data_IF_115410937346
#
_entry.id   IF_115410937346
#
_cell.length_a   1.000
_cell.length_b   1.000
_cell.length_c   1.000
_cell.angle_alpha   90.00
_cell.angle_beta   90.00
_cell.angle_gamma   90.00
#
_symmetry.space_group_name_H-M   'P 1'
#
loop_
_entity.id
_entity.type
_entity.pdbx_description
1 polymer ?
#
# COMPACT_ATOMS: atom_id res chain seq x y z
N UNK A 1 -9.34 23.63 -43.30
CA UNK A 1 -10.89 23.97 -43.32
C UNK A 1 -10.78 25.48 -43.44
N UNK A 2 -10.62 26.01 -44.03
CA UNK A 2 -10.79 27.73 -44.37
C UNK A 2 -11.78 28.19 -42.84
N UNK A 3 -11.95 29.49 -42.23
CA UNK A 3 -12.54 29.31 -41.62
C UNK A 3 -13.47 30.10 -42.38
N UNK A 4 -13.90 30.60 -43.48
CA UNK A 4 -14.80 31.20 -44.06
C UNK A 4 -15.64 30.15 -44.88
N UNK A 5 -14.97 28.57 -44.66
CA UNK A 5 -15.77 27.26 -44.85
C UNK A 5 -16.78 26.81 -44.05
N UNK A 6 -16.02 27.24 -42.96
CA UNK A 6 -16.42 26.52 -41.81
C UNK A 6 -17.81 28.06 -40.91
N UNK A 7 -17.42 29.10 -41.43
CA UNK A 7 -18.57 29.80 -41.29
C UNK A 7 -19.76 29.81 -42.48
N UNK A 8 -19.80 28.89 -44.00
CA UNK A 8 -20.38 28.41 -44.49
C UNK A 8 -21.11 27.26 -43.88
N UNK A 9 -20.67 26.23 -43.62
CA UNK A 9 -20.98 24.94 -42.78
C UNK A 9 -21.74 25.02 -41.75
N UNK A 10 -21.34 26.50 -41.22
CA UNK A 10 -22.62 27.04 -40.10
C UNK A 10 -23.67 27.27 -39.88
N UNK A 11 -23.90 28.45 -41.61
CA UNK A 11 -25.19 28.52 -41.81
C UNK A 11 -25.69 27.73 -42.89
N UNK A 12 -25.16 26.32 -43.27
CA UNK A 12 -25.85 25.43 -43.81
C UNK A 12 -26.93 25.21 -43.13
N UNK A 13 -28.61 24.89 -43.85
CA UNK A 13 -29.93 24.45 -43.66
C UNK A 13 -29.32 22.69 -42.85
N UNK A 14 -28.65 22.24 -43.55
CA UNK A 14 -28.38 20.88 -43.25
C UNK A 14 -27.82 20.89 -41.95
N UNK A 15 -27.18 21.53 -41.49
CA UNK A 15 -26.28 21.45 -40.25
C UNK A 15 -27.19 22.07 -39.38
N UNK A 16 -28.21 22.60 -39.73
CA UNK A 16 -29.29 23.38 -38.76
C UNK A 16 -30.55 22.37 -39.09
N UNK A 17 -30.57 21.34 -39.48
CA UNK A 17 -31.83 20.30 -39.15
C UNK A 17 -31.02 19.17 -39.17
N UNK A 18 -29.73 18.26 -39.05
CA UNK A 18 -28.83 17.78 -38.57
C UNK A 18 -29.61 18.18 -36.76
N UNK A 19 -28.89 19.42 -36.45
CA UNK A 19 -28.54 19.60 -34.98
C UNK A 19 -30.32 19.54 -34.14
N UNK A 20 -31.29 20.11 -35.09
CA UNK A 20 -32.45 19.90 -34.68
C UNK A 20 -33.53 18.27 -34.46
N UNK A 21 -32.51 17.57 -35.18
CA UNK A 21 -33.02 16.30 -35.52
C UNK A 21 -32.07 15.46 -33.99
N UNK A 22 -30.34 15.52 -34.10
CA UNK A 22 -29.63 15.14 -32.99
C UNK A 22 -29.39 16.51 -32.26
N UNK A 23 -30.09 16.29 -31.05
CA UNK A 23 -30.10 16.78 -30.08
C UNK A 23 -28.44 16.63 -28.91
N UNK A 24 -27.49 16.45 -29.71
CA UNK A 24 -26.34 16.25 -28.94
C UNK A 24 -26.26 16.74 -27.51
N UNK A 25 -26.81 17.94 -27.29
CA UNK A 25 -26.54 18.12 -25.81
C UNK A 25 -27.27 17.82 -25.01
N UNK A 26 -28.52 17.05 -25.27
CA UNK A 26 -29.80 16.63 -24.51
C UNK A 26 -28.96 15.14 -24.44
N UNK A 27 -28.31 14.27 -25.78
CA UNK A 27 -27.40 13.44 -25.36
C UNK A 27 -26.48 13.57 -24.84
N UNK A 28 -25.52 14.26 -24.35
CA UNK A 28 -24.57 14.33 -23.41
C UNK A 28 -25.17 14.08 -22.32
N UNK A 29 -26.00 15.22 -22.10
CA UNK A 29 -26.44 15.08 -20.49
C UNK A 29 -27.34 13.76 -20.10
N UNK A 30 -27.94 12.88 -21.47
CA UNK A 30 -28.56 11.57 -20.87
C UNK A 30 -27.54 10.53 -20.48
N UNK A 31 -26.28 10.42 -21.09
CA UNK A 31 -25.51 9.73 -21.29
C UNK A 31 -24.49 9.58 -19.93
N UNK A 32 -23.91 10.97 -19.16
CA UNK A 32 -23.95 11.38 -18.57
C UNK A 32 -24.38 11.38 -17.13
N UNK A 33 -26.05 11.82 -17.07
CA UNK A 33 -26.88 10.47 -16.31
C UNK A 33 -26.52 9.11 -15.64
N UNK A 34 -26.69 8.92 -17.22
CA UNK A 34 -26.90 7.33 -16.86
C UNK A 34 -25.54 6.59 -16.35
N UNK A 35 -24.49 7.35 -16.76
CA UNK A 35 -22.89 7.11 -16.34
C UNK A 35 -22.82 6.78 -14.60
N UNK A 36 -22.74 8.25 -14.58
CA UNK A 36 -23.06 8.61 -12.96
C UNK A 36 -24.02 7.76 -12.17
N UNK A 37 -25.21 7.63 -12.56
CA UNK A 37 -26.17 7.24 -11.65
C UNK A 37 -25.61 5.26 -11.51
N UNK A 38 -25.07 4.83 -12.66
CA UNK A 38 -24.40 3.28 -12.56
C UNK A 38 -23.44 3.25 -12.09
N UNK A 39 -22.32 4.16 -11.80
CA UNK A 39 -20.69 4.24 -10.99
C UNK A 39 -21.44 4.51 -9.55
N UNK A 40 -22.38 5.60 -9.30
CA UNK A 40 -23.16 5.86 -7.70
C UNK A 40 -23.67 4.64 -6.57
N UNK A 41 -24.32 4.00 -8.10
CA UNK A 41 -25.07 2.65 -7.77
C UNK A 41 -24.43 1.92 -7.19
N UNK A 42 -22.96 1.27 -7.78
CA UNK A 42 -21.92 0.15 -7.73
C UNK A 42 -21.15 0.64 -6.27
N UNK A 43 -20.83 2.47 -6.14
CA UNK A 43 -20.44 2.76 -5.25
C UNK A 43 -21.14 2.49 -4.14
N UNK A 44 -22.01 2.80 -3.60
CA UNK A 44 -22.96 2.14 -2.90
C UNK A 44 -23.03 1.15 -2.46
N UNK A 45 -22.45 0.04 -3.11
CA UNK A 45 -22.24 -1.51 -2.88
C UNK A 45 -21.13 -1.56 -2.12
N UNK A 46 -19.84 -1.07 -2.23
CA UNK A 46 -18.36 -0.68 -1.78
C UNK A 46 -18.50 -1.94 -0.48
N UNK A 47 -19.06 -1.49 0.74
CA UNK A 47 -18.99 -2.04 1.38
C UNK A 47 -19.80 -3.63 1.60
N UNK A 48 -20.70 -4.08 0.71
CA UNK A 48 -21.82 -5.44 0.19
C UNK A 48 -20.88 -6.14 -0.46
N UNK A 49 -19.59 -5.88 -0.91
CA UNK A 49 -19.34 -7.16 -1.91
C UNK A 49 -18.91 -7.87 -1.65
N UNK A 50 -18.99 -9.18 -2.65
CA UNK A 50 -18.52 -10.38 -1.94
C UNK A 50 -17.42 -10.81 -1.52
N UNK A 51 -16.84 -10.86 -0.94
CA UNK A 51 -15.34 -11.44 -0.53
C UNK A 51 -14.90 -12.55 -1.94
N UNK A 52 -13.52 -12.45 -2.32
CA UNK A 52 -12.89 -13.07 -3.13
C UNK A 52 -13.65 -13.36 -4.68
N UNK A 53 -14.27 -12.80 -4.93
CA UNK A 53 -15.02 -13.05 -6.56
C UNK A 53 -14.49 -12.09 -7.36
N UNK A 54 -13.43 -12.05 -8.33
CA UNK A 54 -13.21 -11.40 -9.50
C UNK A 54 -14.69 -11.23 -10.22
N UNK A 55 -14.78 -9.32 -10.43
CA UNK A 55 -15.92 -8.87 -11.49
C UNK A 55 -15.03 -8.52 -12.91
N UNK A 56 -15.96 -9.35 -14.31
CA UNK A 56 -15.01 -9.01 -15.39
C UNK A 56 -15.56 -7.80 -16.53
N UNK A 57 -14.79 -6.78 -16.54
CA UNK A 57 -15.50 -5.85 -17.33
C UNK A 57 -14.43 -5.63 -18.96
N UNK A 58 -14.80 -5.98 -20.10
CA UNK A 58 -13.83 -5.69 -21.30
C UNK A 58 -12.73 -6.35 -21.19
N UNK A 59 -12.45 -7.99 -20.76
CA UNK A 59 -11.25 -8.48 -20.56
C UNK A 59 -10.17 -8.00 -20.01
N UNK A 60 -10.81 -6.96 -18.87
CA UNK A 60 -9.86 -6.57 -17.53
C UNK A 60 -10.75 -7.27 -16.51
N UNK A 61 -10.23 -8.13 -15.23
CA UNK A 61 -11.17 -8.69 -13.92
C UNK A 61 -10.20 -7.76 -12.71
N UNK A 62 -11.26 -7.31 -11.79
CA UNK A 62 -11.33 -6.24 -10.76
C UNK A 62 -12.13 -6.96 -9.86
N UNK A 63 -11.37 -6.94 -8.15
CA UNK A 63 -11.82 -6.96 -7.24
C UNK A 63 -13.35 -6.72 -6.72
N UNK A 64 -13.75 -5.22 -7.32
CA UNK A 64 -14.58 -4.73 -6.59
C UNK A 64 -15.37 -4.88 -7.85
N UNK A 65 -17.07 -4.45 -7.90
CA UNK A 65 -17.62 -4.22 -8.20
C UNK A 65 -18.01 -2.55 -9.12
N UNK A 66 -17.42 -1.78 -8.28
CA UNK A 66 -17.39 -0.34 -8.71
C UNK A 66 -16.18 -0.24 -9.62
N UNK A 67 -14.68 -0.99 -9.25
CA UNK A 67 -13.87 -0.62 -10.22
C UNK A 67 -14.47 -1.29 -11.69
N UNK A 68 -14.81 -2.61 -11.96
CA UNK A 68 -15.43 -3.00 -13.19
C UNK A 68 -16.69 -2.33 -13.85
N UNK A 69 -17.58 -1.44 -13.01
CA UNK A 69 -18.60 -0.62 -13.36
C UNK A 69 -17.55 1.06 -13.76
N UNK A 70 -16.73 1.04 -13.23
CA UNK A 70 -16.20 2.18 -14.02
C UNK A 70 -15.63 1.66 -15.59
N UNK A 71 -14.93 0.70 -15.65
CA UNK A 71 -14.54 0.60 -16.96
C UNK A 71 -15.66 0.54 -18.05
N UNK A 72 -17.02 -0.45 -17.86
CA UNK A 72 -18.01 -0.26 -18.06
C UNK A 72 -18.87 0.79 -18.52
N UNK A 73 -19.03 1.80 -17.87
CA UNK A 73 -19.05 3.06 -17.89
C UNK A 73 -18.75 3.99 -18.72
N UNK A 74 -17.01 3.43 -18.55
CA UNK A 74 -16.19 4.71 -19.42
C UNK A 74 -16.51 4.08 -21.12
N UNK A 75 -16.11 2.84 -21.33
CA UNK A 75 -16.96 2.03 -22.60
C UNK A 75 -17.98 2.66 -23.01
N UNK A 76 -19.09 2.94 -22.51
CA UNK A 76 -20.34 3.03 -22.76
C UNK A 76 -20.10 4.49 -23.25
N UNK A 77 -19.63 5.52 -22.40
CA UNK A 77 -19.30 6.75 -23.24
C UNK A 77 -18.28 7.28 -24.36
N UNK A 78 -17.76 5.81 -24.65
CA UNK A 78 -16.74 5.89 -25.68
C UNK A 78 -17.13 4.90 -26.94
N UNK A 79 -18.85 4.47 -26.87
CA UNK A 79 -19.21 3.24 -27.63
C UNK A 79 -19.74 3.50 -29.20
N UNK A 80 -20.22 2.77 -29.69
CA UNK A 80 -20.67 2.84 -31.17
C UNK A 80 -21.14 4.06 -31.45
N UNK A 81 -21.84 4.71 -30.87
CA UNK A 81 -22.37 5.69 -31.29
C UNK A 81 -21.49 6.70 -31.17
N UNK A 82 -20.03 6.77 -30.58
CA UNK A 82 -19.81 8.39 -30.91
C UNK A 82 -19.53 9.10 -31.76
N UNK A 83 -19.42 10.06 -31.62
CA UNK A 83 -19.16 11.38 -32.94
C UNK A 83 -18.31 12.22 -32.58
N UNK A 84 -17.02 12.55 -33.66
CA UNK A 84 -16.17 13.12 -33.18
C UNK A 84 -15.79 14.56 -32.63
N UNK A 85 -16.91 15.02 -33.11
CA UNK A 85 -17.56 16.46 -32.35
C UNK A 85 -17.96 16.61 -30.87
N UNK A 86 -17.53 14.87 -30.19
CA UNK A 86 -18.14 15.37 -28.80
C UNK A 86 -16.96 14.84 -27.94
N UNK A 87 -15.75 14.95 -28.78
CA UNK A 87 -14.93 14.60 -28.03
C UNK A 87 -14.64 15.21 -26.71
N UNK A 88 -14.51 16.26 -26.17
CA UNK A 88 -13.73 17.18 -25.11
C UNK A 88 -15.35 17.52 -24.25
N UNK A 89 -16.32 16.74 -24.76
CA UNK A 89 -17.32 16.57 -23.91
C UNK A 89 -17.33 15.47 -23.28
N UNK A 90 -17.00 13.66 -24.14
CA UNK A 90 -16.76 12.52 -23.44
C UNK A 90 -15.55 12.42 -22.72
N UNK A 91 -14.24 13.51 -22.91
CA UNK A 91 -13.22 12.85 -22.33
C UNK A 91 -13.14 13.53 -20.94
N UNK A 92 -14.34 14.81 -20.94
CA UNK A 92 -14.25 15.51 -19.69
C UNK A 92 -15.52 14.82 -18.90
N UNK A 93 -16.05 13.54 -19.00
CA UNK A 93 -16.88 12.49 -18.58
C UNK A 93 -16.28 11.57 -18.56
N UNK A 94 -15.23 10.96 -19.06
CA UNK A 94 -14.64 9.87 -18.59
C UNK A 94 -13.73 10.48 -17.58
N UNK A 95 -13.27 11.32 -17.13
CA UNK A 95 -11.97 11.83 -16.59
C UNK A 95 -12.77 12.26 -14.89
N UNK A 96 -14.21 12.75 -15.30
CA UNK A 96 -15.42 13.21 -13.83
C UNK A 96 -15.19 11.41 -13.81
N UNK A 97 -15.54 10.71 -13.95
CA UNK A 97 -15.69 9.16 -13.52
C UNK A 97 -15.05 8.66 -12.89
N UNK A 98 -13.57 9.29 -13.60
CA UNK A 98 -12.45 8.58 -12.75
C UNK A 98 -11.48 9.44 -11.38
N UNK A 99 -11.92 10.54 -11.34
CA UNK A 99 -11.97 11.13 -10.13
C UNK A 99 -13.32 10.93 -9.29
N UNK A 100 -14.35 10.46 -9.67
CA UNK A 100 -15.76 10.02 -8.86
C UNK A 100 -15.39 8.97 -8.34
N UNK A 101 -14.58 7.71 -9.46
CA UNK A 101 -13.88 6.63 -8.64
C UNK A 101 -13.13 6.38 -7.56
N UNK A 102 -12.06 7.26 -7.69
CA UNK A 102 -11.15 7.84 -7.01
C UNK A 102 -11.49 8.15 -5.34
N UNK A 103 -12.59 9.01 -5.24
CA UNK A 103 -13.09 9.29 -3.92
C UNK A 103 -13.88 8.34 -3.47
N UNK A 104 -14.72 7.63 -4.04
CA UNK A 104 -15.14 6.55 -3.98
C UNK A 104 -14.40 5.38 -3.14
N UNK A 105 -13.69 5.01 -3.83
CA UNK A 105 -12.11 4.25 -2.88
C UNK A 105 -11.55 4.59 -1.97
N UNK A 106 -11.18 6.02 -2.05
CA UNK A 106 -10.58 6.36 -0.66
C UNK A 106 -11.89 6.20 0.27
N UNK A 107 -12.78 6.39 0.40
CA UNK A 107 -13.89 6.49 1.10
C UNK A 107 -14.61 4.88 2.24
N UNK A 108 -13.41 3.92 1.40
CA UNK A 108 -13.31 2.56 2.12
C UNK A 108 -11.92 2.69 3.23
N UNK A 109 -11.61 3.79 3.35
CA UNK A 109 -10.33 3.82 4.48
C UNK A 109 -10.90 5.20 5.48
N UNK A 110 -12.22 5.76 5.26
CA UNK A 110 -13.05 6.34 5.79
C UNK A 110 -13.83 5.51 7.37
N UNK A 111 -14.31 4.32 6.78
CA UNK A 111 -15.46 3.57 6.99
C UNK A 111 -14.27 2.43 7.75
N UNK A 112 -13.39 2.43 8.28
CA UNK A 112 -12.19 2.23 8.95
C UNK A 112 -12.39 1.60 10.39
N UNK A 113 -13.46 1.95 10.91
CA UNK A 113 -12.97 2.14 12.55
C UNK A 113 -13.36 0.86 13.32
N UNK A 114 -12.81 -0.37 12.65
CA UNK A 114 -12.92 -1.26 13.01
C UNK A 114 -11.20 -1.79 13.94
N UNK A 115 -11.40 -2.96 14.71
CA UNK A 115 -10.15 -3.35 16.01
C UNK A 115 -8.80 -3.45 15.18
N UNK A 116 -8.21 -2.82 15.65
CA UNK A 116 -6.43 -3.15 14.89
C UNK A 116 -5.90 -4.40 15.12
N UNK A 117 -5.63 -4.69 13.85
CA UNK A 117 -5.48 -6.51 13.97
C UNK A 117 -6.39 -7.49 13.94
N UNK A 118 -7.64 -6.88 13.52
CA UNK A 118 -8.78 -7.48 13.10
C UNK A 118 -8.66 -8.40 11.78
N UNK A 119 -8.34 -9.98 11.63
CA UNK A 119 -8.83 -10.68 10.59
C UNK A 119 -7.73 -11.30 10.69
N UNK A 120 -6.39 -10.99 11.56
CA UNK A 120 -5.10 -11.72 11.54
C UNK A 120 -5.24 -13.39 12.48
N UNK A 121 -5.58 -14.20 11.93
CA UNK A 121 -5.42 -15.65 12.61
C UNK A 121 -4.26 -16.22 12.79
N UNK A 122 -3.44 -17.05 13.79
CA UNK A 122 -2.25 -17.09 14.24
C UNK A 122 -2.40 -18.52 14.60
N UNK A 123 -3.60 -18.87 14.60
CA UNK A 123 -4.00 -20.24 14.61
C UNK A 123 -4.26 -21.40 13.71
N UNK A 124 -4.50 -20.65 12.21
CA UNK A 124 -4.69 -20.97 11.21
C UNK A 124 -3.47 -21.70 10.27
N UNK A 125 -3.68 -23.04 10.09
CA UNK A 125 -2.77 -23.56 9.60
C UNK A 125 -2.28 -24.13 7.92
N UNK A 126 -1.54 -23.16 7.24
CA UNK A 126 -0.50 -22.15 8.30
C UNK A 126 -1.54 -20.59 8.42
N UNK A 127 -0.97 -19.59 8.93
CA UNK A 127 -1.07 -18.68 9.74
C UNK A 127 -1.25 -17.54 8.91
N UNK A 128 -2.64 -16.88 8.79
CA UNK A 128 -3.26 -16.26 7.69
C UNK A 128 -3.84 -15.13 8.07
N UNK A 129 -4.22 -14.42 6.88
CA UNK A 129 -5.10 -12.88 7.31
C UNK A 129 -6.75 -13.82 6.26
N UNK A 130 -7.97 -13.20 7.51
CA UNK A 130 -8.75 -13.89 6.42
C UNK A 130 -9.29 -12.88 5.30
N UNK A 131 -9.86 -13.72 4.40
CA UNK A 131 -10.37 -12.90 3.42
C UNK A 131 -11.44 -12.30 3.10
N UNK A 132 -11.95 -11.66 4.37
CA UNK A 132 -12.78 -10.82 4.70
C UNK A 132 -12.35 -9.32 5.56
N UNK A 133 -10.62 -10.02 6.23
CA UNK A 133 -10.43 -8.70 6.97
C UNK A 133 -10.18 -7.24 6.01
N UNK A 134 -10.27 -6.19 6.75
CA UNK A 134 -10.05 -5.20 6.34
C UNK A 134 -8.81 -4.84 5.33
N UNK A 135 -7.54 -5.35 6.05
CA UNK A 135 -5.88 -5.33 5.44
C UNK A 135 -6.23 -5.76 3.71
N UNK A 136 -6.82 -7.14 4.21
CA UNK A 136 -7.12 -8.14 2.71
C UNK A 136 -7.89 -7.28 1.56
N UNK A 137 -9.42 -6.75 2.54
CA UNK A 137 -10.39 -5.85 1.20
C UNK A 137 -9.81 -4.45 0.70
N UNK A 138 -8.98 -3.76 1.22
CA UNK A 138 -8.01 -2.81 1.04
C UNK A 138 -7.11 -2.98 0.00
N UNK A 139 -6.51 -3.84 0.42
CA UNK A 139 -5.42 -4.49 -0.39
C UNK A 139 -5.85 -4.85 -2.25
N UNK A 140 -6.68 -5.63 -2.49
CA UNK A 140 -7.65 -5.78 -3.51
C UNK A 140 -8.51 -4.27 -4.05
N UNK A 141 -8.61 -3.58 -3.62
CA UNK A 141 -9.11 -2.31 -3.41
C UNK A 141 -8.04 -1.62 -4.42
N UNK A 142 -6.69 -1.36 -3.66
CA UNK A 142 -5.28 -0.63 -4.05
C UNK A 142 -5.07 -1.76 -5.57
N UNK A 143 -5.66 -2.81 -5.65
CA UNK A 143 -4.98 -3.34 -6.68
C UNK A 143 -6.23 -3.25 -7.97
N UNK A 144 -7.07 -2.49 -7.81
CA UNK A 144 -8.09 -2.26 -8.51
C UNK A 144 -7.58 -0.69 -9.56
N UNK A 145 -7.30 0.11 -8.20
CA UNK A 145 -6.60 1.31 -8.41
C UNK A 145 -5.63 1.11 -9.39
N UNK A 146 -4.62 0.36 -9.03
CA UNK A 146 -3.01 0.33 -9.77
C UNK A 146 -3.39 -0.27 -11.06
N UNK A 147 -4.31 -0.84 -11.27
CA UNK A 147 -5.00 -1.72 -12.75
C UNK A 147 -5.87 -0.42 -13.66
N UNK A 148 -6.70 0.66 -12.92
CA UNK A 148 -7.10 1.69 -13.49
C UNK A 148 -5.98 2.53 -13.69
N UNK A 149 -5.01 2.57 -13.50
CA UNK A 149 -3.83 3.25 -13.23
C UNK A 149 -2.76 2.93 -14.67
N UNK A 150 -2.39 1.75 -14.80
CA UNK A 150 -2.05 1.17 -16.09
C UNK A 150 -3.09 1.35 -16.87
N UNK A 151 -4.45 0.96 -16.73
CA UNK A 151 -5.32 1.38 -18.34
C UNK A 151 -5.03 2.77 -18.85
N UNK A 152 -4.71 4.14 -17.85
CA UNK A 152 -4.86 5.20 -18.36
C UNK A 152 -3.42 5.77 -19.11
N UNK A 153 -2.58 4.65 -18.96
CA UNK A 153 -1.20 5.01 -19.34
C UNK A 153 -1.15 4.97 -20.78
N UNK A 154 -0.50 6.14 -21.46
CA UNK A 154 -0.30 6.44 -22.72
C UNK A 154 1.38 6.19 -23.18
N UNK A 155 1.73 5.43 -22.78
CA UNK A 155 3.19 5.09 -22.65
C UNK A 155 2.90 3.78 -23.33
N UNK A 156 4.38 3.25 -24.43
CA UNK A 156 4.20 2.75 -26.05
C UNK A 156 3.09 2.15 -25.93
N UNK A 157 2.58 1.46 -25.20
CA UNK A 157 1.78 0.67 -25.54
C UNK A 157 -0.07 1.01 -24.97
N UNK A 158 -0.57 2.08 -24.93
CA UNK A 158 -1.93 2.84 -24.45
C UNK A 158 -2.22 1.54 -23.36
N UNK A 159 -2.83 2.06 -22.49
CA UNK A 159 -3.65 1.04 -21.55
C UNK A 159 -5.09 0.91 -22.20
N UNK A 160 -6.34 0.26 -21.73
CA UNK A 160 -7.26 0.00 -22.66
C UNK A 160 -8.49 1.74 -22.24
N UNK A 161 -8.34 2.33 -21.36
CA UNK A 161 -8.52 3.67 -20.97
C UNK A 161 -8.06 4.33 -22.44
N UNK A 162 -6.56 4.60 -22.13
CA UNK A 162 -5.90 5.24 -22.86
C UNK A 162 -6.42 5.47 -24.27
N UNK A 163 -6.64 4.05 -25.14
CA UNK A 163 -6.99 4.17 -26.45
C UNK A 163 -8.23 4.71 -26.45
N UNK A 164 -9.10 5.03 -25.86
CA UNK A 164 -10.25 5.18 -26.46
C UNK A 164 -10.38 6.71 -26.45
N UNK A 165 -9.39 7.65 -26.03
CA UNK A 165 -9.14 9.06 -25.68
C UNK A 165 -8.03 9.57 -27.30
N UNK A 166 -6.95 8.26 -27.58
CA UNK A 166 -5.97 8.29 -28.58
C UNK A 166 -6.86 8.18 -29.49
N UNK A 167 -7.51 7.08 -29.97
CA UNK A 167 -8.12 6.47 -31.09
C UNK A 167 -9.10 7.48 -31.69
N UNK A 168 -9.36 8.09 -30.58
CA UNK A 168 -10.51 9.35 -31.40
C UNK A 168 -10.57 10.88 -31.49
N UNK A 169 -8.98 11.13 -31.27
CA UNK A 169 -8.78 12.68 -31.49
C UNK A 169 -9.21 13.45 -32.26
N UNK A 170 -9.54 14.29 -32.13
CA UNK A 170 -9.97 15.30 -33.33
C UNK A 170 -8.85 15.50 -34.18
N UNK A 171 -8.93 15.96 -35.89
CA UNK A 171 -7.87 16.21 -36.37
C UNK A 171 -7.03 17.41 -35.89
N UNK A 172 -5.89 17.75 -35.89
CA UNK A 172 -4.77 18.26 -35.54
C UNK A 172 -5.36 20.00 -36.04
N UNK A 173 -5.37 21.20 -36.04
CA UNK A 173 -5.92 22.47 -36.22
C UNK A 173 -4.42 23.33 -36.00
N UNK A 174 -4.15 23.67 -36.56
CA UNK A 174 -2.98 24.45 -36.92
C UNK A 174 -2.16 25.16 -35.31
N UNK A 175 -1.62 24.45 -34.53
CA UNK A 175 -0.33 24.73 -33.88
C UNK A 175 -0.87 24.13 -32.35
N UNK A 176 -2.14 23.59 -32.51
CA UNK A 176 -2.38 22.35 -31.11
C UNK A 176 -1.63 21.15 -31.72
N UNK A 177 -1.22 20.40 -30.40
CA UNK A 177 -1.33 18.90 -30.64
C UNK A 177 -2.08 18.11 -29.25
N UNK A 178 -3.30 17.74 -29.94
CA UNK A 178 -4.29 16.66 -29.03
C UNK A 178 -3.97 15.70 -28.85
N UNK A 179 -2.89 15.13 -29.33
CA UNK A 179 -2.10 14.00 -28.17
C UNK A 179 -1.72 14.38 -27.34
N UNK A 180 -0.97 15.23 -26.76
CA UNK A 180 0.03 15.51 -25.99
C UNK A 180 -0.90 16.03 -24.75
N UNK A 181 -2.04 17.24 -25.32
CA UNK A 181 -2.99 17.73 -24.02
C UNK A 181 -4.09 15.79 -23.90
N UNK A 182 -4.11 15.13 -24.69
CA UNK A 182 -4.52 13.61 -23.50
C UNK A 182 -4.02 12.96 -23.03
N UNK A 183 -2.75 13.04 -23.38
CA UNK A 183 -1.66 12.55 -22.66
C UNK A 183 -1.50 12.82 -21.58
N UNK A 184 -1.57 14.30 -21.54
CA UNK A 184 -1.05 15.26 -19.79
C UNK A 184 -2.59 15.09 -19.26
N UNK A 185 -4.20 14.82 -19.62
CA UNK A 185 -5.08 14.60 -19.05
C UNK A 185 -5.33 13.28 -18.40
N UNK A 186 -4.60 12.50 -19.21
CA UNK A 186 -4.67 10.90 -18.72
C UNK A 186 -3.66 10.75 -17.79
N UNK A 187 -2.31 11.44 -17.69
CA UNK A 187 -1.53 11.18 -16.72
C UNK A 187 -1.98 12.19 -15.22
N UNK A 188 -2.83 13.44 -15.22
CA UNK A 188 -3.41 13.90 -14.24
C UNK A 188 -4.14 13.32 -13.89
N UNK A 189 -4.86 12.53 -14.52
CA UNK A 189 -6.49 11.22 -14.35
C UNK A 189 -5.34 10.23 -13.11
N UNK A 190 -4.73 10.08 -13.31
CA UNK A 190 -3.38 8.97 -13.21
C UNK A 190 -2.83 9.52 -11.62
N UNK A 191 -2.56 10.49 -11.49
CA UNK A 191 -2.23 11.12 -10.29
C UNK A 191 -3.34 11.76 -9.40
N UNK A 192 -4.30 11.73 -9.75
CA UNK A 192 -5.40 11.97 -8.95
C UNK A 192 -6.22 11.07 -8.32
N UNK A 193 -5.47 9.77 -8.65
CA UNK A 193 -6.47 8.38 -8.06
C UNK A 193 -5.12 8.24 -6.93
N UNK A 194 -3.55 9.14 -7.00
CA UNK A 194 -3.06 8.73 -6.04
C UNK A 194 -3.29 8.75 -4.16
N UNK A 195 -4.12 10.21 -3.99
CA UNK A 195 -4.68 10.10 -2.92
C UNK A 195 -5.62 9.10 -1.97
N UNK A 196 -6.46 8.17 -2.72
CA UNK A 196 -7.08 7.48 -2.31
C UNK A 196 -6.39 6.25 -2.32
N UNK A 197 -5.17 5.44 -3.03
CA UNK A 197 -3.98 4.42 -2.73
C UNK A 197 -3.51 5.04 -1.47
N UNK A 198 -3.21 6.01 -1.08
CA UNK A 198 -2.11 6.83 -0.39
C UNK A 198 -3.16 5.97 1.02
N UNK A 199 -4.92 6.47 0.89
CA UNK A 199 -5.52 6.53 2.13
C UNK A 199 -5.72 4.94 2.34
N UNK A 200 -5.85 3.96 1.27
CA UNK A 200 -5.93 2.31 1.44
C UNK A 200 -4.66 1.94 2.59
N UNK A 201 -3.57 2.32 1.64
CA UNK A 201 -2.11 2.22 2.13
C UNK A 201 -2.25 2.44 3.60
N UNK A 202 -2.73 3.96 4.09
CA UNK A 202 -2.01 3.95 5.86
C UNK A 202 -2.88 2.86 6.55
N UNK A 203 -4.28 2.36 6.18
CA UNK A 203 -4.69 1.60 7.25
C UNK A 203 -4.59 0.18 7.06
N UNK A 204 -3.93 -0.86 5.61
CA UNK A 204 -3.34 -2.09 5.93
C UNK A 204 -2.17 -1.26 6.38
N UNK A 205 -1.23 -0.55 6.29
CA UNK A 205 -0.16 -0.74 7.46
C UNK A 205 -0.30 -0.49 8.43
N UNK A 206 -1.17 0.27 9.26
CA UNK A 206 -1.69 0.00 10.55
C UNK A 206 -1.91 -1.21 10.87
N UNK A 207 -3.38 -1.50 10.38
CA UNK A 207 -3.51 -3.17 10.80
C UNK A 207 -2.65 -4.49 10.68
N UNK A 208 -1.69 -4.43 9.58
CA UNK A 208 -0.68 -5.05 9.91
C UNK A 208 0.59 -5.06 11.12
N UNK A 209 0.89 -3.86 11.04
CA UNK A 209 1.81 -3.11 12.01
C UNK A 209 1.20 -3.53 13.60
N UNK A 210 0.01 -3.76 13.39
CA UNK A 210 -1.19 -3.95 14.95
C UNK A 210 -1.39 -5.52 15.13
N UNK A 211 -1.00 -6.24 14.30
CA UNK A 211 -0.64 -7.59 14.25
C UNK A 211 0.51 -8.01 15.04
N UNK A 212 1.36 -7.16 14.21
CA UNK A 212 2.96 -7.84 14.80
C UNK A 212 3.37 -7.26 16.02
N UNK A 213 2.87 -5.89 16.28
CA UNK A 213 3.25 -5.61 17.85
C UNK A 213 2.98 -6.12 19.12
N UNK A 214 1.80 -6.46 18.95
CA UNK A 214 1.83 -7.63 20.30
C UNK A 214 2.95 -8.48 20.86
N UNK A 215 3.99 -8.80 19.66
CA UNK A 215 4.50 -10.51 19.75
C UNK A 215 5.53 -9.07 20.31
N UNK A 216 5.92 -8.05 20.18
CA UNK A 216 7.27 -7.33 21.08
C UNK A 216 6.99 -7.28 22.39
N UNK A 217 5.96 -7.42 23.16
CA UNK A 217 5.95 -7.13 24.15
C UNK A 217 6.56 -8.52 25.66
N UNK A 218 6.66 -9.67 24.49
CA UNK A 218 8.01 -10.53 25.25
C UNK A 218 9.23 -9.83 25.24
N UNK A 219 9.56 -9.13 24.97
CA UNK A 219 11.25 -8.19 25.18
C UNK A 219 11.14 -7.73 26.40
N UNK A 220 10.15 -7.76 27.50
CA UNK A 220 10.05 -7.12 28.67
C UNK A 220 10.26 -8.20 29.82
N UNK A 221 10.30 -9.17 28.93
CA UNK A 221 9.87 -10.66 30.07
C UNK A 221 11.79 -11.14 30.39
N UNK A 222 12.63 -10.90 29.10
CA UNK A 222 14.41 -11.13 28.90
C UNK A 222 14.91 -10.51 30.09
N UNK A 223 15.20 -9.73 31.09
CA UNK A 223 15.72 -9.35 32.05
C UNK A 223 15.55 -10.81 33.42
N UNK A 224 14.01 -11.11 33.30
CA UNK A 224 13.41 -12.04 34.52
C UNK A 224 13.85 -13.29 33.87
N UNK A 225 14.52 -13.71 32.95
CA UNK A 225 14.97 -14.69 32.39
C UNK A 225 15.83 -15.11 32.51
N UNK A 226 16.76 -13.73 32.79
CA UNK A 226 18.71 -14.10 33.23
C UNK A 226 19.02 -14.31 34.48
N UNK A 227 18.33 -12.91 34.91
CA UNK A 227 18.28 -12.76 36.88
C UNK A 227 18.13 -13.65 37.57
N UNK A 228 16.70 -14.44 37.19
CA UNK A 228 15.97 -15.19 37.85
C UNK A 228 16.32 -17.13 37.60
N UNK A 229 16.89 -17.36 36.16
CA UNK A 229 16.47 -18.48 35.81
C UNK A 229 18.23 -18.90 35.49
N UNK A 230 19.15 -18.59 35.88
CA UNK A 230 20.60 -18.12 35.89
C UNK A 230 20.84 -19.11 34.54
N UNK A 231 19.89 -19.11 33.41
CA UNK A 231 20.72 -18.86 32.01
C UNK A 231 21.71 -19.00 31.78
N UNK A 232 22.43 -19.73 30.85
CA UNK A 232 23.76 -19.68 30.16
C UNK A 232 23.46 -18.51 29.38
N UNK A 233 24.56 -17.70 28.44
CA UNK A 233 24.93 -17.09 27.74
C UNK A 233 23.71 -17.42 26.51
N UNK A 234 23.22 -16.49 25.83
CA UNK A 234 22.14 -16.96 24.69
C UNK A 234 22.89 -17.48 23.44
N UNK A 235 22.16 -18.20 23.00
CA UNK A 235 23.26 -18.94 21.23
C UNK A 235 21.94 -18.74 20.23
N UNK A 236 20.69 -18.46 21.02
CA UNK A 236 19.50 -18.60 19.77
C UNK A 236 18.17 -17.22 20.14
N UNK A 237 18.12 -16.59 18.72
CA UNK A 237 16.83 -15.83 19.12
C UNK A 237 15.58 -16.04 19.57
N UNK A 238 14.96 -15.27 20.37
CA UNK A 238 13.95 -15.49 20.79
C UNK A 238 12.84 -15.96 20.51
N UNK A 239 11.24 -16.85 20.71
CA UNK A 239 11.08 -17.66 20.02
C UNK A 239 9.90 -16.34 19.63
N UNK A 240 9.54 -15.10 20.29
CA UNK A 240 8.75 -14.01 19.83
C UNK A 240 9.38 -13.43 18.08
N UNK A 241 10.36 -13.54 18.12
CA UNK A 241 10.70 -12.79 17.21
C UNK A 241 10.29 -13.76 15.32
N UNK A 242 10.13 -14.85 15.33
CA UNK A 242 9.67 -15.63 14.57
C UNK A 242 8.45 -15.26 14.36
N UNK A 243 7.01 -15.37 15.53
CA UNK A 243 6.32 -15.09 15.96
C UNK A 243 5.31 -14.10 15.39
N UNK A 244 6.60 -12.63 15.52
CA UNK A 244 6.37 -10.99 15.37
C UNK A 244 6.45 -10.93 13.40
N UNK A 245 6.97 -11.93 12.72
CA UNK A 245 7.27 -11.87 11.18
C UNK A 245 6.07 -13.13 10.37
N UNK A 246 5.16 -13.80 11.17
CA UNK A 246 4.19 -14.12 10.18
C UNK A 246 2.89 -13.44 9.77
N UNK A 247 2.87 -12.37 10.47
CA UNK A 247 1.54 -11.37 10.14
C UNK A 247 2.21 -10.71 8.86
N UNK A 248 3.44 -10.49 9.00
CA UNK A 248 4.02 -9.71 7.55
C UNK A 248 4.62 -10.59 6.41
N UNK A 249 4.84 -12.07 6.76
CA UNK A 249 4.71 -13.13 5.74
C UNK A 249 2.89 -13.81 5.12
N UNK A 250 2.34 -13.76 5.85
CA UNK A 250 1.06 -13.87 5.49
C UNK A 250 0.59 -12.67 4.26
N UNK A 251 1.22 -11.47 5.11
CA UNK A 251 0.34 -10.52 3.96
C UNK A 251 1.16 -10.11 2.71
N UNK A 252 2.61 -10.52 2.66
CA UNK A 252 3.23 -10.63 1.49
C UNK A 252 2.06 -11.73 0.57
N UNK A 253 1.44 -12.45 1.26
CA UNK A 253 0.53 -13.73 0.13
C UNK A 253 -0.54 -13.30 -0.31
N UNK A 254 -1.16 -12.10 0.59
CA UNK A 254 -2.35 -11.19 0.26
C UNK A 254 -1.63 -10.44 -0.72
N UNK A 255 -0.60 -9.73 -0.66
CA UNK A 255 -0.14 -9.07 -1.59
C UNK A 255 -0.20 -9.60 -2.98
N UNK A 256 0.40 -11.18 -3.61
CA UNK A 256 0.68 -11.71 -4.30
C UNK A 256 -1.10 -11.97 -4.73
N UNK A 257 -2.10 -12.66 -3.82
CA UNK A 257 -3.09 -13.00 -4.33
C UNK A 257 -3.94 -11.97 -4.57
N UNK A 258 -3.80 -10.52 -4.56
CA UNK A 258 -4.56 -9.65 -4.75
C UNK A 258 -3.87 -9.00 -6.59
N UNK A 259 -3.26 -9.98 -6.79
CA UNK A 259 -2.23 -9.50 -8.19
C UNK A 259 -1.27 -8.05 -7.97
N UNK A 260 -1.01 -8.09 -6.93
CA UNK A 260 -0.17 -6.59 -6.63
C UNK A 260 1.74 -6.60 -6.43
N UNK A 261 1.92 -8.39 -6.23
CA UNK A 261 3.29 -9.01 -6.33
C UNK A 261 4.28 -8.71 -6.84
N UNK A 262 5.14 -8.37 -6.60
CA UNK A 262 6.11 -7.97 -7.55
C UNK A 262 6.01 -6.26 -7.95
N UNK A 263 4.97 -6.02 -7.83
CA UNK A 263 4.74 -4.05 -7.96
C UNK A 263 5.62 -3.70 -7.20
N UNK A 264 6.09 -2.00 -7.20
CA UNK A 264 6.87 -1.37 -6.52
C UNK A 264 5.94 -0.53 -5.39
N UNK A 265 4.60 -0.69 -5.40
CA UNK A 265 3.94 -0.62 -4.92
C UNK A 265 3.73 -1.28 -3.62
N UNK A 266 3.99 -2.93 -3.84
CA UNK A 266 4.10 -3.76 -2.92
C UNK A 266 5.38 -3.92 -1.92
N UNK A 267 6.48 -3.32 -2.69
CA UNK A 267 7.95 -3.59 -2.19
C UNK A 267 7.62 -2.38 -1.15
N UNK A 268 7.16 -1.02 -1.56
CA UNK A 268 6.71 -0.15 -1.12
C UNK A 268 6.36 -0.32 0.30
N UNK A 269 4.81 -0.99 0.32
CA UNK A 269 4.34 -1.00 1.59
C UNK A 269 4.72 -2.10 2.55
N UNK A 270 5.52 -3.12 1.78
CA UNK A 270 6.40 -4.02 2.84
C UNK A 270 7.33 -3.29 3.67
N UNK A 271 8.12 -2.70 2.79
CA UNK A 271 9.51 -1.44 3.45
C UNK A 271 8.49 -0.83 4.59
N UNK A 272 7.55 0.04 4.24
CA UNK A 272 7.11 0.87 5.64
C UNK A 272 6.49 -0.04 6.62
N UNK A 273 5.74 -1.00 6.52
CA UNK A 273 5.65 -2.06 7.17
C UNK A 273 6.57 -2.74 8.32
N UNK A 274 8.01 -3.01 7.98
CA UNK A 274 8.91 -3.69 8.61
C UNK A 274 9.85 -2.11 9.02
N UNK A 275 9.27 -0.89 8.70
CA UNK A 275 10.12 -0.03 9.38
C UNK A 275 9.27 0.74 10.33
N UNK A 276 7.85 0.85 10.30
CA UNK A 276 7.10 0.39 11.52
C UNK A 276 7.30 -0.44 12.72
N UNK A 277 7.44 -1.40 12.08
CA UNK A 277 7.59 -2.67 13.02
C UNK A 277 9.28 -2.25 14.00
N UNK A 278 10.14 -1.75 12.95
CA UNK A 278 11.50 -1.67 13.39
C UNK A 278 12.03 -0.80 14.14
N UNK A 279 10.59 0.61 14.45
CA UNK A 279 10.90 1.47 14.65
C UNK A 279 10.32 0.96 16.67
N UNK A 280 9.14 0.59 16.53
CA UNK A 280 8.80 -0.05 17.86
C UNK A 280 9.59 -1.03 18.64
N UNK A 281 9.88 -2.06 17.67
CA UNK A 281 11.29 -2.78 18.16
C UNK A 281 12.56 -1.98 18.89
N UNK A 282 13.22 -1.15 18.38
CA UNK A 282 13.83 -0.25 19.02
C UNK A 282 13.73 0.49 20.20
N UNK A 283 12.44 1.12 19.84
CA UNK A 283 11.55 1.47 21.17
C UNK A 283 11.86 1.00 22.17
N UNK A 284 11.33 -0.13 22.19
CA UNK A 284 11.10 -0.91 23.59
C UNK A 284 12.58 -1.72 23.90
N UNK A 285 13.71 -2.14 22.84
CA UNK A 285 14.69 -2.24 23.86
C UNK A 285 15.27 -1.65 24.47
N UNK A 286 15.90 -0.20 23.99
CA UNK A 286 16.40 0.85 24.33
C UNK A 286 15.71 0.77 25.37
N UNK A 287 14.17 1.03 26.12
CA UNK A 287 13.87 1.29 27.21
C UNK A 287 14.15 0.07 28.17
N UNK A 288 14.59 -1.31 27.53
CA UNK A 288 14.42 -2.34 28.20
C UNK A 288 16.11 -2.12 29.01
N UNK A 289 16.85 -1.64 27.95
CA UNK A 289 17.97 -1.86 28.55
C UNK A 289 18.73 -0.45 29.20
N UNK A 290 17.92 0.65 29.37
CA UNK A 290 17.71 1.87 30.35
C UNK A 290 17.52 1.43 31.95
N UNK A 291 16.21 0.84 31.85
CA UNK A 291 15.81 -0.01 33.16
C UNK A 291 16.95 -0.81 33.67
N UNK A 292 17.41 -1.47 32.82
CA UNK A 292 18.02 -2.68 33.23
C UNK A 292 19.52 -2.15 33.77
N UNK A 293 20.26 -0.73 33.40
CA UNK A 293 21.54 -0.71 33.09
C UNK A 293 21.22 0.50 34.92
N UNK A 294 20.21 0.82 35.23
CA UNK A 294 19.72 2.01 36.23
C UNK A 294 19.33 0.97 37.47
N UNK A 295 18.74 -0.48 37.14
CA UNK A 295 18.57 -1.42 38.26
C UNK A 295 20.24 -1.88 38.58
N UNK A 296 21.12 -2.49 37.48
CA UNK A 296 22.40 -2.73 38.10
C UNK A 296 23.11 -2.00 38.57
N UNK A 297 23.22 -0.46 38.47
CA UNK A 297 23.84 0.70 39.21
C UNK A 297 23.23 0.82 40.31
N UNK A 298 22.06 0.59 40.61
CA UNK A 298 21.34 0.97 42.31
C UNK A 298 22.04 -0.42 42.76
N UNK A 299 21.69 -1.14 42.50
CA UNK A 299 22.57 -3.08 43.05
C UNK A 299 23.72 -2.99 43.60
N UNK A 300 24.63 -1.81 42.68
CA UNK A 300 26.02 -1.99 42.91
C UNK A 300 26.23 -1.15 43.98
N UNK A 301 24.98 0.00 44.27
CA UNK A 301 25.29 0.66 45.46
C UNK A 301 25.09 0.18 46.21
N UNK A 302 23.97 -0.22 46.50
CA UNK A 302 23.56 -1.29 47.63
C UNK A 302 24.35 -2.70 48.09
N UNK A 303 25.70 -2.20 47.79
CA UNK A 303 26.56 -3.13 47.89
C UNK A 303 26.46 -4.95 47.30
N UNK A 304 25.49 -5.38 46.33
CA UNK A 304 25.60 -6.49 45.87
C UNK A 304 27.04 -6.63 45.11
N UNK A 305 27.93 -7.60 45.64
CA UNK A 305 28.97 -8.17 44.83
C UNK A 305 28.96 -8.87 43.81
N UNK A 306 29.37 -7.79 42.72
CA UNK A 306 29.73 -8.90 41.45
C UNK A 306 30.29 -10.07 41.44
N UNK A 307 30.15 -11.46 40.90
CA UNK A 307 31.33 -11.88 41.03
C UNK A 307 31.70 -11.68 39.52
N UNK A 308 33.04 -10.93 39.75
CA UNK A 308 33.69 -10.50 38.46
C UNK A 308 34.60 -11.82 37.44
N UNK A 309 33.83 -12.76 37.02
CA UNK A 309 34.52 -13.60 36.57
C UNK A 309 33.31 -14.03 35.33
N UNK A 310 31.94 -13.75 35.22
CA UNK A 310 31.09 -14.70 34.86
C UNK A 310 30.43 -13.16 33.88
N UNK A 311 30.28 -13.38 32.19
CA UNK A 311 29.50 -12.19 32.08
C UNK A 311 28.12 -12.03 32.63
N UNK A 312 27.91 -10.89 32.86
CA UNK A 312 26.95 -10.07 33.40
C UNK A 312 25.45 -10.40 33.20
N UNK A 313 24.65 -10.43 33.85
CA UNK A 313 23.30 -10.17 33.57
C UNK A 313 22.84 -9.08 32.37
N UNK A 314 23.38 -8.23 32.43
CA UNK A 314 23.03 -7.16 31.91
C UNK A 314 24.03 -7.63 29.78
N UNK A 315 24.97 -8.35 29.63
CA UNK A 315 25.49 -8.49 28.69
C UNK A 315 24.81 -9.68 28.01
N UNK A 316 24.12 -10.77 28.95
CA UNK A 316 23.55 -11.39 28.08
C UNK A 316 21.95 -11.43 27.42
N UNK A 317 21.81 -9.93 28.58
CA UNK A 317 20.54 -9.34 28.07
C UNK A 317 21.00 -8.40 26.61
N UNK A 318 21.67 -8.06 26.51
CA UNK A 318 22.63 -6.87 25.26
C UNK A 318 22.71 -8.16 23.89
N UNK A 319 23.15 -9.28 24.69
CA UNK A 319 23.10 -9.89 23.70
C UNK A 319 22.36 -10.99 22.91
N UNK A 320 21.21 -11.37 24.22
CA UNK A 320 19.89 -11.62 23.39
C UNK A 320 19.07 -11.04 22.33
N UNK A 321 19.24 -9.64 22.98
CA UNK A 321 18.33 -8.41 21.81
C UNK A 321 19.15 -8.49 20.13
N UNK A 322 20.21 -8.59 20.25
CA UNK A 322 21.07 -8.95 19.08
C UNK A 322 20.83 -9.98 18.78
N UNK A 323 20.81 -11.08 19.26
CA UNK A 323 20.34 -12.39 18.16
C UNK A 323 18.91 -12.04 17.80
N UNK A 324 18.09 -11.59 18.79
CA UNK A 324 16.83 -11.75 18.28
C UNK A 324 16.49 -10.21 17.01
N UNK A 325 17.57 -9.53 17.23
CA UNK A 325 17.63 -7.94 15.67
C UNK A 325 18.09 -9.00 14.52
N UNK A 326 19.39 -9.76 14.68
CA UNK A 326 19.81 -10.34 14.04
C UNK A 326 18.99 -11.77 12.90
N UNK A 327 18.08 -12.36 13.69
CA UNK A 327 16.83 -12.93 13.24
C UNK A 327 15.81 -11.97 12.82
N UNK A 328 15.75 -11.30 12.94
CA UNK A 328 14.42 -10.01 12.61
C UNK A 328 14.77 -9.50 11.41
N UNK A 329 15.83 -9.39 11.23
CA UNK A 329 16.22 -8.80 9.84
C UNK A 329 16.54 -9.66 9.04
N UNK A 330 16.86 -11.21 9.51
CA UNK A 330 17.47 -12.18 8.69
C UNK A 330 15.83 -12.99 7.87
N UNK A 331 15.00 -12.79 8.62
CA UNK A 331 13.64 -12.92 8.42
C UNK A 331 13.02 -11.75 7.32
N UNK A 332 12.72 -10.54 7.62
CA UNK A 332 11.94 -9.81 7.26
C UNK A 332 12.86 -8.92 6.02
N UNK A 333 14.10 -8.88 5.81
CA UNK A 333 14.94 -8.83 4.44
C UNK A 333 14.67 -9.59 3.49
N UNK A 334 13.61 -11.22 3.91
CA UNK A 334 12.69 -11.51 2.54
C UNK A 334 12.05 -11.20 1.89
N UNK A 335 10.66 -10.26 2.69
CA UNK A 335 9.73 -9.44 1.85
C UNK A 335 10.14 -8.37 2.02
N UNK A 336 10.99 -7.45 2.16
CA UNK A 336 11.24 -6.09 2.69
C UNK A 336 12.94 -5.86 2.53
N UNK A 337 13.34 -6.19 1.64
CA UNK A 337 15.03 -5.88 1.61
C UNK A 337 15.66 -4.42 1.92
N UNK A 338 14.63 -3.37 1.37
CA UNK A 338 14.83 -1.85 0.78
C UNK A 338 14.60 -1.36 2.37
N UNK A 339 13.93 -1.68 3.65
CA UNK A 339 13.43 -0.93 4.76
C UNK A 339 14.48 -0.69 5.33
N UNK A 340 14.53 0.51 5.28
CA UNK A 340 15.68 1.24 6.25
C UNK A 340 15.28 1.16 7.79
N UNK A 341 14.88 0.40 8.42
CA UNK A 341 14.62 0.27 9.81
C UNK A 341 15.11 -0.85 9.94
N UNK A 342 15.89 -2.10 9.32
CA UNK A 342 16.81 -3.02 9.34
C UNK A 342 18.19 -2.33 9.04
N UNK A 343 18.57 -1.36 8.54
CA UNK A 343 19.51 -0.81 8.33
C UNK A 343 20.12 -0.56 9.48
N UNK A 344 19.03 0.71 10.19
CA UNK A 344 19.47 1.05 11.46
C UNK A 344 19.61 0.04 12.71
N UNK A 345 19.05 -1.00 12.66
CA UNK A 345 18.76 -1.89 13.54
C UNK A 345 20.49 -2.72 13.46
N UNK A 346 20.62 -2.91 12.47
CA UNK A 346 21.85 -3.46 12.24
C UNK A 346 23.10 -3.08 12.44
N UNK A 347 23.18 -1.57 12.07
CA UNK A 347 24.26 -0.66 12.71
C UNK A 347 24.35 -0.59 14.31
N UNK A 348 23.05 -0.69 14.55
CA UNK A 348 22.51 -0.20 16.60
C UNK A 348 23.40 -1.78 16.59
N UNK A 349 23.03 -2.69 16.58
CA UNK A 349 23.77 -4.08 16.92
C UNK A 349 24.68 -3.95 16.66
N UNK A 350 25.42 -3.60 15.65
CA UNK A 350 27.21 -4.38 15.37
C UNK A 350 27.84 -2.67 16.24
N UNK A 351 27.49 -1.70 16.93
CA UNK A 351 27.79 -0.95 17.51
C UNK A 351 28.01 -1.22 19.18
N UNK A 352 27.07 -2.67 19.46
CA UNK A 352 27.01 -2.99 20.45
C UNK A 352 28.12 -3.64 20.71
N UNK A 353 28.42 -4.69 20.16
CA UNK A 353 29.56 -5.82 19.61
C UNK A 353 31.16 -5.37 19.39
N UNK A 354 31.17 -4.19 19.05
CA UNK A 354 32.08 -3.45 19.01
C UNK A 354 32.68 -2.35 20.21
N UNK A 355 31.86 -2.14 20.91
CA UNK A 355 31.91 -1.76 22.44
C UNK A 355 32.13 -2.98 23.57
N UNK A 356 31.70 -4.18 23.09
CA UNK A 356 32.09 -4.95 24.14
C UNK A 356 33.71 -5.75 24.16
N UNK A 357 33.83 -5.69 22.30
CA UNK A 357 35.05 -6.24 22.08
C UNK A 357 36.34 -5.55 22.97
N UNK A 358 36.09 -3.87 23.30
CA UNK A 358 36.83 -2.88 23.72
C UNK A 358 36.94 -2.83 24.85
N UNK A 359 36.06 -4.14 25.61
CA UNK A 359 36.62 -4.41 27.09
C UNK A 359 37.17 -5.73 27.45
N UNK A 360 38.37 -6.80 26.51
CA UNK A 360 38.81 -7.32 26.38
C UNK A 360 40.25 -7.10 25.64
N UNK A 361 40.72 -6.07 26.41
CA UNK A 361 42.20 -6.30 26.33
C UNK A 361 42.52 -5.39 28.19
N UNK A 362 43.48 -5.54 28.68
CA UNK A 362 44.79 -5.31 29.28
C UNK A 362 45.60 -6.48 28.77
N UNK A 363 46.57 -6.58 28.18
CA UNK A 363 47.41 -7.22 27.89
C UNK A 363 48.15 -7.36 29.32
N UNK A 364 48.19 -8.54 29.82
CA UNK A 364 49.58 -8.47 30.67
C UNK A 364 50.94 -8.63 29.97
N UNK A 365 51.73 -7.12 30.09
CA UNK A 365 52.96 -7.28 29.98
C UNK A 365 53.69 -7.92 31.39
N UNK A 366 54.13 -9.37 30.75
CA UNK A 366 54.98 -9.67 31.59
C UNK A 366 56.68 -9.57 31.50
#
# INVERSE_FOLDING_TARGET
MEPEEMEALRRDPALGEFQRKWKTQVYCSLRAKEANQRLDAAAKRLSADEPGRLREAHGRQYWLETSSELLQTIHLVWGDWYLSCLYPKMARLALELIARYGKAMASLADGSGGSEGAGWDAGASPPAWSPTSLPVQLTRAAADILKVIEDLSASPSPGLVAKFFLDRLPAATDGQKPTELACALLADASEGLGPALAALKEVVLKQVIAAILPQFAAIRGIPAFYRMLNKPVPTKASPYVESAIRPLTAFQDVLVSAAMGGTAAASEWLSDIVDGASQEFTSQATQLIELTRQQEASLRRLGGRGSGGEVSDLEKIHLQLCLDVDTFVGLASKPAANAQGLTKLTEAVAGIRRSEDNFVLPSCNC
#
